data_IF_511293401693
#
_entry.id   IF_511293401693
#
_cell.length_a   1.000
_cell.length_b   1.000
_cell.length_c   1.000
_cell.angle_alpha   90.00
_cell.angle_beta   90.00
_cell.angle_gamma   90.00
#
_symmetry.space_group_name_H-M   'P 1'
#
loop_
_entity.id
_entity.type
_entity.pdbx_description
1 polymer ?
#
# COMPACT_ATOMS: atom_id res chain seq x y z
N UNK A 1 4.46 15.55 19.48
CA UNK A 1 5.64 17.02 19.60
C UNK A 1 4.81 18.26 19.53
N UNK A 2 5.01 19.16 20.62
CA UNK A 2 3.80 20.25 20.24
C UNK A 2 4.76 21.08 19.34
N UNK A 3 4.04 22.39 19.23
CA UNK A 3 4.71 23.07 18.24
C UNK A 3 5.95 23.92 18.52
N UNK A 4 5.86 24.44 20.03
CA UNK A 4 7.02 24.78 21.09
C UNK A 4 7.77 24.24 20.83
N UNK A 5 7.40 22.50 20.60
CA UNK A 5 8.97 21.45 20.65
C UNK A 5 9.70 21.68 19.59
N UNK A 6 9.04 21.84 18.56
CA UNK A 6 9.89 21.68 17.19
C UNK A 6 10.23 23.19 16.49
N UNK A 7 10.01 24.38 17.09
CA UNK A 7 10.34 25.49 16.58
C UNK A 7 11.77 25.34 17.21
N UNK A 8 12.06 24.23 18.78
CA UNK A 8 13.66 24.05 19.22
C UNK A 8 14.40 23.09 18.07
N UNK A 9 13.69 22.29 17.25
CA UNK A 9 14.17 21.65 16.54
C UNK A 9 15.19 22.22 15.95
N UNK A 10 15.00 23.13 14.80
CA UNK A 10 15.83 23.98 13.93
C UNK A 10 16.92 23.98 14.45
N UNK A 11 17.28 25.21 15.35
CA UNK A 11 18.51 25.78 16.32
C UNK A 11 19.03 24.73 16.89
N UNK A 12 18.44 23.41 17.49
CA UNK A 12 19.51 22.13 18.23
C UNK A 12 19.90 21.59 16.81
N UNK A 13 19.41 21.84 15.83
CA UNK A 13 20.46 20.93 14.22
C UNK A 13 21.21 21.88 13.96
N UNK A 14 20.64 22.88 13.99
CA UNK A 14 22.00 24.11 13.38
C UNK A 14 23.52 23.59 14.21
N UNK A 15 23.24 23.38 15.65
CA UNK A 15 24.17 23.21 16.45
C UNK A 15 24.99 21.77 16.42
N UNK A 16 23.77 20.84 16.18
CA UNK A 16 24.51 19.44 15.90
C UNK A 16 25.36 19.06 15.07
N UNK A 17 24.55 19.94 13.66
CA UNK A 17 25.62 19.78 12.19
C UNK A 17 26.97 20.89 12.15
N UNK A 18 26.61 21.81 13.36
CA UNK A 18 28.26 22.65 13.26
C UNK A 18 29.15 22.05 14.11
N UNK A 19 28.88 20.62 14.68
CA UNK A 19 29.92 19.96 15.25
C UNK A 19 30.70 19.53 14.84
N UNK A 20 31.92 19.40 15.26
CA UNK A 20 33.02 18.70 14.16
C UNK A 20 32.99 17.18 13.71
N UNK A 21 33.07 16.78 15.23
CA UNK A 21 32.83 15.46 15.70
C UNK A 21 31.87 14.58 15.03
N UNK A 22 30.14 15.13 14.89
CA UNK A 22 28.99 14.72 13.96
C UNK A 22 29.36 14.89 12.52
N UNK A 23 30.07 16.06 12.09
CA UNK A 23 30.26 16.22 10.61
C UNK A 23 31.60 15.16 9.88
N UNK A 24 32.25 14.90 10.87
CA UNK A 24 33.12 13.80 10.55
C UNK A 24 32.28 12.40 10.53
N UNK A 25 31.56 11.98 11.52
CA UNK A 25 30.56 10.97 11.89
C UNK A 25 29.80 10.74 10.41
N UNK A 26 29.16 11.55 10.32
CA UNK A 26 28.44 12.04 8.77
C UNK A 26 29.05 11.65 7.50
N UNK A 27 30.52 12.13 7.49
CA UNK A 27 31.48 11.76 6.75
C UNK A 27 31.60 10.51 6.36
N UNK A 28 31.66 9.61 7.12
CA UNK A 28 32.42 8.28 7.59
C UNK A 28 31.21 7.08 6.78
N UNK A 29 29.76 7.49 6.98
CA UNK A 29 28.64 7.05 7.03
C UNK A 29 28.80 6.09 5.67
N UNK A 30 28.54 5.05 5.34
CA UNK A 30 27.97 4.35 4.49
C UNK A 30 26.65 3.16 4.18
N UNK A 31 25.81 4.22 3.29
CA UNK A 31 24.27 3.38 3.05
C UNK A 31 24.55 2.42 2.76
N UNK A 32 25.28 1.43 2.49
CA UNK A 32 25.34 0.12 1.26
C UNK A 32 25.18 -0.87 2.42
N UNK A 33 26.19 -0.27 3.71
CA UNK A 33 26.89 -1.29 4.62
C UNK A 33 26.25 -1.00 5.74
N UNK A 34 25.75 0.17 6.16
CA UNK A 34 24.78 0.56 7.36
C UNK A 34 23.85 1.05 7.34
N UNK A 35 22.89 0.72 8.34
CA UNK A 35 21.39 1.17 8.25
C UNK A 35 21.43 2.52 8.93
N UNK A 36 20.36 3.62 8.15
CA UNK A 36 20.37 4.81 9.27
C UNK A 36 19.47 4.94 10.16
N UNK A 37 18.87 4.09 10.65
CA UNK A 37 17.84 4.05 11.89
C UNK A 37 19.34 4.06 12.88
N UNK A 38 20.18 2.84 12.65
CA UNK A 38 20.99 2.57 13.53
C UNK A 38 21.68 3.49 13.77
N UNK A 39 22.41 4.19 12.51
CA UNK A 39 23.48 4.99 12.87
C UNK A 39 22.84 6.77 13.60
N UNK A 40 21.94 6.98 13.43
CA UNK A 40 20.78 7.56 13.82
C UNK A 40 20.87 7.42 15.77
N UNK A 41 20.56 6.47 15.76
CA UNK A 41 20.25 5.88 17.13
C UNK A 41 21.82 6.20 17.64
N UNK A 42 22.90 5.85 17.55
CA UNK A 42 24.28 5.60 17.62
C UNK A 42 24.58 7.42 17.99
N UNK A 43 24.15 8.15 16.91
CA UNK A 43 24.50 9.28 17.26
C UNK A 43 23.54 10.47 18.39
N UNK A 44 22.33 9.55 18.44
CA UNK A 44 21.29 9.54 19.80
C UNK A 44 22.14 9.90 21.43
N UNK A 45 22.41 8.55 21.29
CA UNK A 45 22.89 8.00 22.60
C UNK A 45 24.31 8.79 22.69
N UNK A 46 25.37 9.43 22.14
CA UNK A 46 26.23 9.99 22.23
C UNK A 46 25.93 11.79 22.55
N UNK A 47 24.34 11.82 22.36
CA UNK A 47 24.18 13.57 21.87
C UNK A 47 22.85 13.98 22.49
N UNK A 48 23.26 13.55 24.00
CA UNK A 48 21.40 13.84 25.06
C UNK A 48 21.16 15.19 25.10
N UNK A 49 21.98 16.22 24.75
CA UNK A 49 21.82 17.62 24.68
C UNK A 49 20.96 18.20 23.53
N UNK A 50 20.21 17.49 22.15
CA UNK A 50 19.39 18.01 21.40
C UNK A 50 18.37 17.02 21.13
N UNK A 51 18.14 16.30 22.06
CA UNK A 51 16.80 15.71 22.17
C UNK A 51 14.97 16.10 21.53
N UNK A 52 15.06 17.54 21.32
CA UNK A 52 14.19 17.87 20.61
C UNK A 52 14.25 17.85 18.76
N UNK A 53 15.54 17.91 19.07
CA UNK A 53 15.82 17.39 16.99
C UNK A 53 16.09 15.94 17.57
N UNK A 54 16.38 15.08 17.85
CA UNK A 54 16.24 13.75 17.93
C UNK A 54 15.14 13.36 17.97
N UNK A 55 14.42 13.56 18.83
CA UNK A 55 12.64 13.27 18.85
C UNK A 55 12.14 13.28 17.54
N UNK A 56 12.38 14.84 16.59
CA UNK A 56 12.28 15.05 15.35
C UNK A 56 12.39 14.01 14.23
N UNK A 57 13.95 13.63 14.50
CA UNK A 57 14.28 12.54 13.72
C UNK A 57 13.60 11.18 13.63
N UNK A 58 13.03 11.10 15.04
CA UNK A 58 12.65 9.42 15.66
C UNK A 58 11.45 10.02 14.85
N UNK A 59 10.73 10.88 14.97
CA UNK A 59 9.24 10.36 14.25
C UNK A 59 9.35 10.65 12.60
N UNK A 60 10.39 11.59 11.87
CA UNK A 60 10.66 10.98 10.64
C UNK A 60 10.59 9.72 10.36
N UNK A 61 11.46 8.92 11.07
CA UNK A 61 11.63 7.58 10.88
C UNK A 61 10.98 7.00 11.19
N UNK A 62 10.04 6.81 11.94
CA UNK A 62 9.23 6.05 12.74
C UNK A 62 7.83 6.52 11.48
N UNK A 63 7.69 7.87 10.93
CA UNK A 63 6.63 7.89 9.90
C UNK A 63 6.86 7.34 9.19
N UNK A 64 5.97 6.24 8.23
CA UNK A 64 6.12 6.01 7.14
C UNK A 64 5.92 6.49 6.00
N UNK A 65 6.69 7.40 5.33
CA UNK A 65 6.09 7.90 3.68
C UNK A 65 4.94 6.96 3.70
N UNK A 66 3.88 6.60 3.96
CA UNK A 66 2.50 6.11 4.31
C UNK A 66 1.67 6.47 3.12
N UNK A 67 1.90 6.44 1.70
CA UNK A 67 1.18 6.56 1.29
C UNK A 67 1.57 5.14 0.27
N UNK A 68 2.33 4.26 0.86
CA UNK A 68 2.81 2.78 0.52
C UNK A 68 2.76 1.59 1.28
N UNK A 69 2.39 1.92 2.83
CA UNK A 69 2.26 0.85 3.78
C UNK A 69 1.08 0.00 3.54
N UNK A 70 -0.52 0.95 3.92
CA UNK A 70 -1.40 0.21 3.91
C UNK A 70 -1.72 0.00 2.10
N UNK A 71 -1.21 0.75 1.29
CA UNK A 71 -1.36 0.37 -0.02
C UNK A 71 -0.31 -0.99 -0.64
N UNK A 72 0.52 -1.50 0.22
CA UNK A 72 1.53 -3.27 0.07
C UNK A 72 0.53 -3.88 0.50
N UNK A 73 -0.67 -3.55 1.85
CA UNK A 73 -1.35 -4.70 2.14
C UNK A 73 -2.44 -4.81 0.77
N UNK A 74 -2.96 -3.68 -0.09
CA UNK A 74 -3.85 -3.76 -0.91
C UNK A 74 -3.13 -4.05 -2.10
N UNK A 75 -1.79 -4.40 -2.45
CA UNK A 75 -0.76 -4.24 -3.43
C UNK A 75 -0.36 -6.00 -3.12
N UNK A 76 -0.56 -6.69 -2.26
CA UNK A 76 -0.08 -8.00 -2.11
C UNK A 76 -1.71 -8.61 -2.43
N UNK A 77 -2.39 -8.23 -2.33
CA UNK A 77 -4.02 -8.82 -2.73
C UNK A 77 -4.57 -8.37 -4.24
N UNK A 78 -3.30 -7.20 -4.96
CA UNK A 78 -3.26 -7.07 -6.18
C UNK A 78 -2.77 -7.99 -7.29
N UNK A 79 -2.33 -8.95 -6.42
CA UNK A 79 -1.93 -10.13 -6.81
C UNK A 79 -2.60 -11.49 -6.47
N UNK A 80 -2.91 -11.20 -5.62
CA UNK A 80 -4.40 -12.40 -4.58
C UNK A 80 -5.57 -11.86 -5.02
N UNK A 81 -5.69 -11.00 -6.29
CA UNK A 81 -6.97 -11.76 -6.30
C UNK A 81 -8.11 -12.62 -7.02
N UNK A 82 -6.93 -13.74 -7.04
CA UNK A 82 -7.35 -15.10 -7.28
C UNK A 82 -7.36 -15.99 -6.04
N UNK A 83 -6.97 -15.65 -5.30
CA UNK A 83 -7.73 -16.28 -3.96
C UNK A 83 -8.48 -16.14 -3.16
N UNK A 84 -9.38 -14.70 -3.81
CA UNK A 84 -10.46 -14.56 -3.08
C UNK A 84 -11.88 -14.30 -3.95
N UNK A 85 -11.51 -14.43 -5.32
CA UNK A 85 -12.06 -15.26 -6.34
C UNK A 85 -13.30 -16.63 -5.81
N UNK A 86 -14.44 -16.33 -6.19
CA UNK A 86 -15.33 -17.62 -6.39
C UNK A 86 -14.61 -18.71 -7.55
N UNK A 87 -14.99 -19.89 -7.30
CA UNK A 87 -14.69 -20.82 -8.81
C UNK A 87 -15.11 -20.27 -9.73
N UNK A 88 -16.47 -19.77 -9.61
CA UNK A 88 -17.16 -19.13 -10.87
C UNK A 88 -16.76 -18.14 -11.12
N UNK A 89 -16.27 -16.90 -10.84
CA UNK A 89 -15.73 -15.95 -11.17
C UNK A 89 -14.77 -15.95 -12.04
N UNK A 90 -13.59 -17.40 -11.39
CA UNK A 90 -12.30 -17.74 -12.03
C UNK A 90 -12.57 -18.24 -13.73
N UNK A 91 -13.77 -19.09 -13.67
CA UNK A 91 -14.12 -19.77 -14.55
C UNK A 91 -15.13 -18.69 -15.61
N UNK A 92 -15.40 -17.33 -15.17
CA UNK A 92 -15.96 -16.31 -16.12
C UNK A 92 -14.73 -15.69 -16.61
N UNK A 93 -13.78 -15.31 -15.74
CA UNK A 93 -13.14 -14.49 -16.51
C UNK A 93 -11.78 -15.20 -17.44
N UNK A 94 -11.41 -16.45 -17.60
CA UNK A 94 -10.97 -17.32 -18.44
C UNK A 94 -11.67 -17.53 -19.17
N UNK A 95 -12.90 -17.41 -19.17
CA UNK A 95 -14.15 -17.75 -20.35
C UNK A 95 -13.83 -16.80 -21.75
N UNK A 96 -13.42 -15.40 -20.93
CA UNK A 96 -13.80 -14.28 -21.26
C UNK A 96 -12.21 -14.05 -22.20
N UNK A 97 -11.01 -14.53 -21.43
CA UNK A 97 -9.66 -14.36 -21.67
C UNK A 97 -9.16 -15.27 -23.05
N UNK A 98 -9.84 -16.39 -23.08
CA UNK A 98 -9.90 -17.29 -24.06
C UNK A 98 -10.92 -16.74 -25.39
N UNK A 99 -12.36 -16.12 -24.91
CA UNK A 99 -12.88 -15.61 -26.01
C UNK A 99 -12.12 -14.29 -26.99
N UNK A 100 -11.73 -13.87 -25.99
CA UNK A 100 -10.97 -12.24 -26.51
C UNK A 100 -9.56 -13.05 -27.41
N UNK A 101 -8.90 -13.89 -27.03
CA UNK A 101 -7.86 -14.74 -26.92
C UNK A 101 -8.09 -15.10 -28.40
N UNK A 102 -9.13 -15.54 -28.46
CA UNK A 102 -9.43 -16.47 -29.54
C UNK A 102 -9.76 -15.29 -31.29
N UNK A 103 -10.41 -15.17 -30.51
CA UNK A 103 -11.03 -13.50 -31.87
C UNK A 103 -9.71 -12.75 -32.43
N UNK A 104 -8.51 -12.64 -31.84
CA UNK A 104 -7.01 -12.15 -32.22
C UNK A 104 -6.81 -11.00 -31.90
N UNK A 105 -7.58 -10.73 -30.66
CA UNK A 105 -7.11 -9.76 -29.73
C UNK A 105 -8.12 -8.43 -29.02
N UNK A 106 -8.30 -8.09 -28.39
CA UNK A 106 -9.42 -7.24 -27.53
C UNK A 106 -10.01 -5.94 -28.83
N UNK A 107 -9.10 -5.83 -30.05
CA UNK A 107 -10.13 -4.98 -30.75
C UNK A 107 -10.50 -5.72 -32.36
N UNK A 108 -10.59 -7.10 -31.75
CA UNK A 108 -11.02 -7.48 -33.17
C UNK A 108 -12.83 -8.15 -32.45
N UNK A 109 -12.92 -8.46 -31.27
CA UNK A 109 -13.70 -9.13 -30.89
C UNK A 109 -15.24 -8.20 -30.90
N UNK A 110 -16.18 -9.05 -32.06
CA UNK A 110 -17.49 -8.23 -32.13
C UNK A 110 -18.27 -8.35 -31.17
N UNK A 111 -19.25 -7.15 -31.11
CA UNK A 111 -19.81 -6.71 -30.23
C UNK A 111 -21.11 -7.31 -30.43
N UNK A 112 -21.92 -8.27 -29.73
CA UNK A 112 -23.52 -8.57 -30.31
C UNK A 112 -24.56 -7.80 -29.39
N UNK A 113 -25.09 -7.88 -29.77
CA UNK A 113 -26.46 -7.25 -29.28
C UNK A 113 -27.05 -8.10 -27.82
N UNK A 114 -26.85 -9.03 -27.80
CA UNK A 114 -27.09 -9.98 -26.35
C UNK A 114 -25.74 -9.52 -25.33
N UNK A 115 -24.54 -9.31 -26.14
CA UNK A 115 -23.59 -8.46 -25.00
C UNK A 115 -24.19 -7.19 -24.51
N UNK A 116 -24.58 -6.42 -25.30
CA UNK A 116 -24.76 -4.53 -25.08
C UNK A 116 -25.96 -4.94 -23.95
N UNK A 117 -27.25 -5.83 -24.06
CA UNK A 117 -28.10 -6.22 -23.05
C UNK A 117 -27.90 -6.86 -21.89
N UNK A 118 -26.78 -7.72 -22.05
CA UNK A 118 -26.50 -8.23 -21.19
C UNK A 118 -25.91 -7.09 -19.96
N UNK A 119 -24.97 -6.61 -20.48
CA UNK A 119 -24.52 -5.00 -19.64
C UNK A 119 -25.12 -3.70 -19.43
N UNK A 120 -26.19 -4.04 -19.83
CA UNK A 120 -27.55 -3.23 -19.65
C UNK A 120 -28.21 -3.71 -18.47
N UNK A 121 -28.30 -4.84 -18.36
CA UNK A 121 -29.34 -5.53 -17.72
C UNK A 121 -28.50 -6.61 -16.44
N UNK A 122 -26.79 -5.62 -16.24
CA UNK A 122 -26.20 -6.65 -15.31
C UNK A 122 -26.17 -6.00 -13.51
N UNK A 123 -27.09 -5.08 -13.11
CA UNK A 123 -27.06 -4.82 -11.80
C UNK A 123 -28.82 -5.67 -11.80
N UNK A 124 -29.32 -5.94 -12.27
CA UNK A 124 -30.79 -6.20 -12.65
C UNK A 124 -30.29 -7.79 -12.19
N UNK A 125 -29.59 -9.03 -12.63
CA UNK A 125 -28.63 -9.98 -12.59
C UNK A 125 -28.07 -10.11 -11.14
N UNK A 126 -27.64 -9.05 -10.81
CA UNK A 126 -26.99 -8.82 -9.70
C UNK A 126 -27.80 -9.32 -8.30
N UNK A 127 -28.42 -8.33 -8.56
CA UNK A 127 -29.80 -8.32 -7.60
C UNK A 127 -30.81 -9.49 -7.35
N UNK A 128 -30.78 -10.08 -8.61
CA UNK A 128 -31.46 -11.71 -8.55
C UNK A 128 -30.76 -12.60 -8.23
N UNK A 129 -29.40 -12.96 -8.36
CA UNK A 129 -28.23 -13.26 -8.04
C UNK A 129 -28.19 -13.61 -6.53
N UNK A 130 -28.12 -12.28 -6.11
CA UNK A 130 -27.94 -12.16 -4.43
C UNK A 130 -29.54 -12.51 -3.49
N UNK A 131 -30.47 -12.87 -4.00
CA UNK A 131 -32.37 -12.59 -3.82
C UNK A 131 -32.03 -14.29 -3.91
N UNK A 132 -31.03 -15.28 -4.54
CA UNK A 132 -31.09 -16.37 -4.86
C UNK A 132 -30.16 -16.91 -3.87
N UNK A 133 -28.94 -16.74 -3.30
CA UNK A 133 -28.00 -16.88 -2.66
C UNK A 133 -28.51 -16.56 -1.04
N UNK A 134 -29.38 -15.45 -0.88
CA UNK A 134 -30.58 -15.61 0.37
C UNK A 134 -31.40 -16.38 1.01
N UNK A 135 -31.91 -17.51 -0.45
CA UNK A 135 -33.01 -18.31 -0.30
C UNK A 135 -32.13 -19.53 0.10
N UNK A 136 -31.20 -19.42 -0.52
CA UNK A 136 -30.37 -20.75 -0.65
C UNK A 136 -29.88 -21.00 1.00
N UNK A 137 -29.06 -20.29 1.49
CA UNK A 137 -28.14 -20.03 2.97
C UNK A 137 -29.84 -20.06 3.73
N UNK A 138 -31.00 -19.57 4.15
CA UNK A 138 -32.02 -19.95 4.21
C UNK A 138 -32.40 -21.47 4.66
N UNK A 139 -32.39 -21.93 3.25
CA UNK A 139 -32.36 -23.62 3.29
C UNK A 139 -31.74 -24.64 4.10
N UNK A 140 -30.52 -23.76 3.55
CA UNK A 140 -29.08 -24.52 4.39
C UNK A 140 -29.12 -24.86 5.77
N UNK A 141 -29.91 -23.75 6.33
CA UNK A 141 -29.90 -23.79 8.37
C UNK A 141 -31.53 -24.50 8.60
N UNK A 142 -32.05 -24.60 8.10
CA UNK A 142 -32.97 -25.81 8.13
C UNK A 142 -33.27 -27.42 8.19
#
# INVERSE_FOLDING_TARGET
MTAVTADKAKPEFCKFIASPHVKKEMLEFKHESERLDVFYSSLMDKNTNYQNFFMFVKNVLIMSLGNAAVERGFSINKAMLIENMQERSVIALRTVYDAVSNSGGLFKVDITKQMKLAARNAHSYYHEELKAEKLIEKKSEE
#
